data_IF_575814608294
#
_entry.id   IF_575814608294
#
_cell.length_a   1.000
_cell.length_b   1.000
_cell.length_c   1.000
_cell.angle_alpha   90.00
_cell.angle_beta   90.00
_cell.angle_gamma   90.00
#
_symmetry.space_group_name_H-M   'P 1'
#
loop_
_entity.id
_entity.type
_entity.pdbx_description
1 polymer ?
#
# COMPACT_ATOMS: atom_id res chain seq x y z
N UNK A 1 20.34 -18.77 -12.19
CA UNK A 1 20.31 -16.87 -12.80
C UNK A 1 19.48 -16.46 -11.51
N UNK A 2 20.00 -15.73 -10.56
CA UNK A 2 19.04 -14.39 -10.12
C UNK A 2 19.00 -13.73 -10.51
N UNK A 3 17.75 -13.42 -11.30
CA UNK A 3 17.17 -12.23 -12.34
C UNK A 3 17.48 -10.83 -11.27
N UNK A 4 17.40 -10.47 -11.39
CA UNK A 4 17.26 -8.39 -11.02
C UNK A 4 16.42 -8.53 -9.96
N UNK A 5 14.86 -8.80 -10.48
CA UNK A 5 13.60 -8.63 -9.76
C UNK A 5 13.65 -9.60 -8.50
N UNK A 6 14.52 -10.98 -8.77
CA UNK A 6 15.01 -11.72 -7.48
C UNK A 6 15.68 -11.46 -6.61
N UNK A 7 16.40 -10.52 -6.71
CA UNK A 7 17.20 -9.52 -5.80
C UNK A 7 16.47 -8.46 -5.33
N UNK A 8 15.46 -7.74 -5.83
CA UNK A 8 14.90 -7.25 -5.33
C UNK A 8 13.72 -7.74 -4.37
N UNK A 9 13.00 -8.49 -4.77
CA UNK A 9 12.35 -9.72 -3.64
C UNK A 9 12.74 -10.17 -2.62
N UNK A 10 14.34 -10.62 -2.69
CA UNK A 10 15.19 -10.83 -1.13
C UNK A 10 15.36 -9.82 -1.00
N UNK A 11 15.68 -8.27 -1.18
CA UNK A 11 15.20 -7.65 -0.22
C UNK A 11 14.15 -7.06 0.54
N UNK A 12 13.06 -7.00 -0.25
CA UNK A 12 11.54 -6.21 0.35
C UNK A 12 11.39 -7.19 1.44
N UNK A 13 11.08 -8.54 1.02
CA UNK A 13 10.64 -9.63 2.27
C UNK A 13 10.87 -9.71 3.41
N UNK A 14 12.42 -9.61 3.78
CA UNK A 14 12.92 -9.01 5.05
C UNK A 14 12.38 -8.27 5.91
N UNK A 15 12.25 -6.74 5.02
CA UNK A 15 12.41 -5.33 5.35
C UNK A 15 10.51 -5.37 5.89
N UNK A 16 9.49 -5.83 5.26
CA UNK A 16 7.75 -5.95 5.21
C UNK A 16 7.48 -7.29 6.68
N UNK A 17 8.89 -7.68 7.26
CA UNK A 17 8.87 -8.33 7.99
C UNK A 17 9.69 -7.85 9.21
N UNK A 18 10.07 -6.69 9.07
CA UNK A 18 10.91 -5.49 10.55
C UNK A 18 9.08 -5.56 11.42
N UNK A 19 9.40 -5.79 13.04
CA UNK A 19 8.41 -6.04 13.56
C UNK A 19 7.41 -4.58 13.57
N UNK A 20 7.86 -3.41 13.62
CA UNK A 20 7.21 -2.39 13.05
C UNK A 20 6.23 -2.28 11.73
N UNK A 21 7.43 -2.31 10.68
CA UNK A 21 6.13 -2.42 9.25
C UNK A 21 5.39 -3.10 9.17
N UNK A 22 5.73 -4.69 9.77
CA UNK A 22 4.70 -5.81 9.73
C UNK A 22 3.27 -5.24 10.72
N UNK A 23 3.30 -4.98 11.57
CA UNK A 23 2.22 -4.32 12.79
C UNK A 23 1.71 -3.35 12.38
N UNK A 24 2.33 -2.34 11.41
CA UNK A 24 1.05 -1.41 10.75
C UNK A 24 0.80 -1.54 9.39
N UNK A 25 1.41 -2.46 8.51
CA UNK A 25 0.27 -3.37 7.22
C UNK A 25 -0.01 -4.44 7.86
N UNK A 26 -0.04 -4.64 8.97
CA UNK A 26 -1.12 -5.74 9.47
C UNK A 26 -2.51 -5.29 9.63
N UNK A 27 -2.04 -3.71 10.27
CA UNK A 27 -3.36 -2.83 10.90
C UNK A 27 -4.40 -1.79 9.60
N UNK A 28 -3.08 -2.08 8.52
CA UNK A 28 -3.78 -1.29 6.91
C UNK A 28 -4.60 -2.57 6.34
N UNK A 29 -4.33 -3.71 6.63
CA UNK A 29 -4.85 -5.33 6.23
C UNK A 29 -6.80 -5.08 7.22
N UNK A 30 -6.22 -5.12 8.34
CA UNK A 30 -7.68 -5.20 8.93
C UNK A 30 -8.62 -4.33 8.72
N UNK A 31 -8.17 -2.59 8.39
CA UNK A 31 -8.93 -1.51 8.24
C UNK A 31 -9.63 -1.79 6.68
N UNK A 32 -8.55 -2.36 5.41
CA UNK A 32 -9.26 -2.78 4.35
C UNK A 32 -10.15 -3.76 4.54
N UNK A 33 -10.03 -4.90 5.47
CA UNK A 33 -10.71 -5.99 5.64
C UNK A 33 -12.16 -5.57 6.43
N UNK A 34 -12.19 -4.53 7.05
CA UNK A 34 -13.73 -3.69 7.71
C UNK A 34 -14.26 -3.40 6.75
N UNK A 35 -13.69 -2.89 5.62
CA UNK A 35 -14.46 -2.07 4.61
C UNK A 35 -15.15 -3.17 3.79
N UNK A 36 -14.17 -4.05 3.44
CA UNK A 36 -14.85 -5.16 2.34
C UNK A 36 -15.66 -5.82 2.78
N UNK A 37 -15.79 -6.25 4.02
CA UNK A 37 -16.32 -7.12 5.30
C UNK A 37 -18.08 -6.72 5.17
N UNK A 38 -18.30 -5.23 5.09
CA UNK A 38 -19.37 -4.61 5.60
C UNK A 38 -19.94 -3.73 4.30
N UNK A 39 -21.28 -4.58 3.85
CA UNK A 39 -22.30 -3.70 2.62
C UNK A 39 -22.39 -2.28 2.87
N UNK A 40 -22.38 -2.00 4.20
CA UNK A 40 -22.89 -0.66 4.31
C UNK A 40 -22.35 0.22 4.23
N UNK A 41 -20.38 -0.30 5.35
CA UNK A 41 -19.61 0.60 5.26
C UNK A 41 -19.28 0.76 3.78
N UNK A 42 -19.12 -0.25 3.09
CA UNK A 42 -18.70 -0.14 1.66
C UNK A 42 -19.57 0.86 0.75
N UNK A 43 -21.00 0.72 1.18
CA UNK A 43 -21.73 1.98 0.04
C UNK A 43 -22.16 2.84 0.85
N UNK A 44 -21.59 4.01 2.02
CA UNK A 44 -21.57 5.13 2.38
C UNK A 44 -19.94 5.38 2.05
N UNK A 45 -18.97 4.24 1.81
CA UNK A 45 -17.67 4.96 1.02
C UNK A 45 -18.13 5.58 -0.09
N UNK A 46 -18.39 4.93 -0.91
CA UNK A 46 -18.90 4.95 -2.40
C UNK A 46 -19.73 6.19 -2.68
N UNK A 47 -21.12 6.84 -1.74
CA UNK A 47 -21.59 7.38 -1.95
C UNK A 47 -20.63 9.00 -1.52
N UNK A 48 -19.59 8.56 -0.22
CA UNK A 48 -18.95 9.88 -0.13
C UNK A 48 -18.04 10.47 -0.78
N UNK A 49 -17.86 8.92 -1.66
CA UNK A 49 -16.27 9.51 -3.00
C UNK A 49 -17.15 10.18 -3.93
N UNK A 50 -18.35 10.06 -4.34
CA UNK A 50 -19.14 10.80 -5.21
C UNK A 50 -19.95 12.38 -4.82
N UNK A 51 -20.10 12.02 -3.45
CA UNK A 51 -20.30 13.74 -2.96
C UNK A 51 -18.67 14.21 -2.64
N UNK A 52 -17.28 14.23 -2.70
CA UNK A 52 -16.61 14.38 -2.40
C UNK A 52 -15.87 15.06 -3.90
N UNK A 53 -16.55 13.88 -4.74
CA UNK A 53 -15.87 14.08 -6.29
C UNK A 53 -15.06 13.45 -6.73
N UNK A 54 -14.36 12.58 -5.90
CA UNK A 54 -13.32 11.25 -5.71
C UNK A 54 -13.28 10.41 -6.62
N UNK A 55 -12.53 9.78 -7.32
CA UNK A 55 -12.66 8.29 -8.06
C UNK A 55 -13.40 7.32 -7.16
N UNK A 56 -14.25 6.70 -7.49
CA UNK A 56 -14.55 5.90 -6.61
C UNK A 56 -14.13 4.64 -6.93
N UNK A 57 -12.90 4.54 -6.57
CA UNK A 57 -11.44 3.20 -6.34
C UNK A 57 -12.21 2.47 -5.35
N UNK A 58 -12.46 0.93 -5.16
CA UNK A 58 -12.50 0.20 -4.19
C UNK A 58 -11.36 0.00 -3.66
N UNK A 59 -11.30 -0.59 -2.23
CA UNK A 59 -10.22 -0.89 -1.26
C UNK A 59 -9.53 -2.06 -2.08
N UNK A 60 -8.37 -2.21 -1.87
CA UNK A 60 -7.34 -3.62 -2.49
C UNK A 60 -6.96 -4.48 -1.07
N UNK A 61 -7.24 -5.21 -1.14
CA UNK A 61 -6.84 -6.42 0.26
C UNK A 61 -5.63 -6.79 -0.46
N UNK A 62 -4.63 -6.96 0.40
CA UNK A 62 -3.18 -7.29 0.14
C UNK A 62 -2.94 -8.53 0.88
N UNK A 63 -2.09 -9.39 0.08
CA UNK A 63 -1.96 -10.57 0.36
C UNK A 63 -0.36 -10.94 0.75
N UNK A 64 -0.47 -11.24 1.92
CA UNK A 64 0.93 -11.39 2.85
C UNK A 64 1.94 -12.02 2.02
N UNK A 65 2.08 -12.60 1.60
CA UNK A 65 3.18 -13.45 0.96
C UNK A 65 3.60 -13.02 -0.37
N UNK A 66 2.94 -11.56 -0.72
CA UNK A 66 3.16 -10.85 -2.36
C UNK A 66 3.17 -9.58 -2.12
N UNK A 67 4.67 -9.14 -1.94
CA UNK A 67 4.84 -7.63 -1.86
C UNK A 67 3.93 -6.41 -3.07
N UNK A 68 4.19 -6.97 -4.20
CA UNK A 68 3.04 -6.55 -4.78
C UNK A 68 1.84 -5.85 -4.54
N UNK A 69 1.15 -7.05 -3.91
CA UNK A 69 -0.09 -6.54 -3.69
C UNK A 69 -0.15 -5.98 -1.83
N UNK A 70 0.79 -5.73 -1.23
CA UNK A 70 0.91 -4.80 -0.02
C UNK A 70 0.95 -3.75 -0.74
N UNK A 71 1.72 -3.27 -1.50
CA UNK A 71 2.06 -2.17 -2.23
C UNK A 71 0.87 -1.69 -3.14
N UNK A 72 0.43 -1.94 -3.75
CA UNK A 72 -0.92 -1.89 -4.54
C UNK A 72 -2.09 -1.66 -3.35
N UNK A 73 -2.51 -2.19 -2.31
CA UNK A 73 -3.20 -1.98 -1.22
C UNK A 73 -2.98 -0.49 -0.31
N UNK A 74 -1.50 -0.66 -0.17
CA UNK A 74 -1.16 0.40 0.87
C UNK A 74 -1.43 1.91 -0.13
N UNK A 75 -1.22 2.36 -1.64
CA UNK A 75 -1.08 2.89 -2.63
C UNK A 75 -2.95 3.21 -2.38
N UNK A 76 -3.58 2.37 -2.98
CA UNK A 76 -4.97 2.64 -2.67
C UNK A 76 -5.55 2.89 -1.48
N UNK A 77 -5.12 2.50 -0.41
CA UNK A 77 -5.78 3.03 1.19
C UNK A 77 -5.57 4.12 1.21
N UNK A 78 -4.16 4.61 0.73
CA UNK A 78 -3.71 6.75 0.91
C UNK A 78 -4.12 7.03 0.19
N UNK A 79 -4.76 6.79 -1.02
CA UNK A 79 -5.73 7.60 -1.75
C UNK A 79 -7.11 7.76 -1.54
N UNK A 80 -7.29 6.92 -0.80
CA UNK A 80 -9.14 6.71 -0.05
C UNK A 80 -8.76 7.51 1.71
N UNK A 81 -7.63 8.21 1.67
CA UNK A 81 -7.43 8.16 3.78
C UNK A 81 -8.93 9.22 3.86
N UNK A 82 -9.27 10.23 2.98
CA UNK A 82 -9.99 11.40 3.42
C UNK A 82 -11.62 10.42 3.28
N UNK A 83 -12.22 9.77 2.58
CA UNK A 83 -13.12 9.00 2.45
C UNK A 83 -13.35 7.66 4.10
N UNK A 84 -12.03 7.45 4.01
CA UNK A 84 -12.34 6.24 5.23
C UNK A 84 -12.25 6.70 6.53
N UNK A 85 -11.70 8.35 6.64
CA UNK A 85 -11.64 8.70 7.89
C UNK A 85 -13.13 9.43 8.57
N UNK A 86 -13.83 9.81 6.89
CA UNK A 86 -14.95 10.38 7.43
C UNK A 86 -15.98 9.20 8.01
N UNK A 87 -15.97 8.10 6.66
CA UNK A 87 -16.84 6.93 7.39
C UNK A 87 -16.25 6.15 8.89
N UNK A 88 -15.36 6.43 9.00
CA UNK A 88 -15.05 5.52 10.42
C UNK A 88 -15.06 6.39 11.44
N UNK A 89 -15.67 7.80 11.36
CA UNK A 89 -15.46 9.02 12.09
C UNK A 89 -17.13 9.47 12.21
N UNK A 90 -17.95 8.93 10.89
CA UNK A 90 -19.83 8.79 11.58
C UNK A 90 -19.61 7.49 12.60
N UNK A 91 -20.71 7.79 13.48
CA UNK A 91 -21.24 6.53 14.20
C UNK A 91 -22.08 5.97 13.82
N UNK A 92 -22.85 6.82 12.93
CA UNK A 92 -24.25 6.18 12.13
C UNK A 92 -24.42 5.07 11.46
N UNK A 93 -23.28 4.78 10.88
CA UNK A 93 -22.51 4.06 10.12
C UNK A 93 -21.39 3.14 10.42
N UNK A 94 -20.40 4.07 11.23
CA UNK A 94 -19.32 2.81 12.31
C UNK A 94 -19.59 2.79 13.24
N UNK A 95 -19.60 1.38 13.59
CA UNK A 95 -20.03 1.40 15.63
C UNK A 95 -18.85 1.82 16.33
N UNK A 96 -18.89 2.70 17.24
CA UNK A 96 -18.11 3.71 18.66
C UNK A 96 -16.84 2.37 18.48
N UNK A 97 -17.18 0.96 18.90
CA UNK A 97 -16.41 -0.42 19.43
C UNK A 97 -15.51 -0.18 17.61
N UNK A 98 -15.73 0.12 16.94
CA UNK A 98 -14.87 -0.13 15.42
C UNK A 98 -14.19 0.87 15.28
N UNK A 99 -14.04 2.27 15.35
CA UNK A 99 -12.90 2.76 15.26
C UNK A 99 -11.80 3.03 15.63
N UNK A 100 -11.39 1.92 16.80
CA UNK A 100 -10.06 2.13 16.89
C UNK A 100 -9.14 1.16 15.65
N UNK A 101 -9.85 0.57 14.80
CA UNK A 101 -9.35 0.34 13.73
C UNK A 101 -8.45 1.32 12.61
N UNK A 102 -9.16 2.61 12.61
CA UNK A 102 -9.05 4.12 12.16
C UNK A 102 -7.23 3.90 12.75
N UNK A 103 -6.63 4.25 11.53
CA UNK A 103 -5.32 4.35 11.76
C UNK A 103 -5.01 5.41 11.94
N UNK A 104 -4.07 6.07 13.29
CA UNK A 104 -3.75 7.41 13.51
C UNK A 104 -2.89 8.41 12.30
N UNK A 105 -2.97 9.59 12.29
CA UNK A 105 -2.13 10.18 11.57
C UNK A 105 -1.18 10.31 11.33
N UNK A 106 -0.09 9.87 11.91
CA UNK A 106 1.56 9.55 11.85
C UNK A 106 1.18 8.35 11.14
N UNK A 107 0.71 7.27 11.48
CA UNK A 107 0.98 6.08 10.27
C UNK A 107 0.09 5.82 9.72
N UNK A 108 -0.41 7.21 9.12
CA UNK A 108 -0.78 7.32 7.78
C UNK A 108 0.59 7.45 6.72
N UNK A 109 0.72 8.43 7.35
CA UNK A 109 2.25 9.39 7.12
C UNK A 109 3.40 8.00 6.80
N UNK A 110 3.46 7.58 7.82
CA UNK A 110 4.39 6.15 7.44
C UNK A 110 4.42 5.13 6.02
N UNK A 111 2.60 5.43 6.27
CA UNK A 111 2.30 3.93 5.09
C UNK A 111 2.40 4.71 3.61
N UNK A 112 2.38 6.41 3.39
CA UNK A 112 2.75 6.54 2.42
C UNK A 112 3.95 6.77 1.98
N UNK A 113 5.03 6.52 3.01
CA UNK A 113 6.51 6.24 3.19
C UNK A 113 6.79 5.06 2.52
N UNK A 114 6.01 4.05 3.20
CA UNK A 114 6.41 2.69 2.79
C UNK A 114 5.79 2.47 1.74
N UNK A 115 4.48 2.99 0.93
CA UNK A 115 4.09 2.84 -0.18
C UNK A 115 4.68 3.51 -1.39
N UNK A 116 5.63 4.47 -1.23
CA UNK A 116 6.31 5.37 -2.23
C UNK A 116 7.51 4.40 -2.46
N UNK A 117 8.25 3.73 -1.35
CA UNK A 117 9.39 2.92 -1.54
C UNK A 117 9.48 1.90 -2.18
N UNK A 118 7.95 1.08 -1.80
CA UNK A 118 7.55 -0.54 -2.12
C UNK A 118 7.26 0.39 -3.91
N UNK A 119 6.91 1.08 -4.30
CA UNK A 119 5.85 1.75 -5.40
C UNK A 119 7.26 1.93 -6.93
N UNK A 120 8.82 2.72 -6.17
CA UNK A 120 9.68 2.66 -6.57
C UNK A 120 10.37 0.83 -7.02
N UNK A 121 10.31 0.23 -6.14
CA UNK A 121 11.14 -0.83 -5.79
C UNK A 121 10.09 -1.66 -7.35
N UNK A 122 9.17 -1.67 -7.85
CA UNK A 122 7.71 -2.14 -8.87
C UNK A 122 8.19 -2.13 -9.77
N UNK A 123 8.40 -0.52 -10.25
CA UNK A 123 8.81 0.42 -11.11
C UNK A 123 9.88 -0.23 -11.47
N UNK A 124 10.89 -0.21 -11.16
CA UNK A 124 12.39 -1.05 -11.08
C UNK A 124 12.36 -2.23 -11.49
N UNK A 125 11.37 -3.36 -10.95
CA UNK A 125 11.10 -4.55 -11.31
C UNK A 125 10.61 -4.63 -12.67
N UNK A 126 9.78 -4.00 -12.76
CA UNK A 126 8.75 -4.00 -14.42
C UNK A 126 10.13 -3.41 -15.78
N UNK A 127 10.46 -2.52 -15.13
CA UNK A 127 11.51 -1.81 -16.22
C UNK A 127 12.77 -2.91 -16.27
N UNK A 128 13.14 -4.06 -15.73
CA UNK A 128 14.20 -5.05 -15.54
C UNK A 128 13.33 -5.83 -15.97
N UNK A 129 12.35 -6.09 -15.60
CA UNK A 129 11.60 -7.44 -16.30
C UNK A 129 11.70 -7.27 -17.94
N UNK A 130 10.85 -6.01 -18.54
CA UNK A 130 10.60 -5.53 -19.64
C UNK A 130 12.11 -5.37 -20.94
N UNK A 131 13.08 -5.29 -20.34
CA UNK A 131 14.41 -5.65 -20.96
C UNK A 131 14.69 -7.13 -21.16
N UNK A 132 14.81 -7.17 -22.61
CA UNK A 132 14.96 -8.89 -22.79
C UNK A 132 16.91 -8.77 -22.95
N UNK A 133 17.54 -7.92 -22.54
CA UNK A 133 18.79 -7.78 -22.55
C UNK A 133 19.04 -6.57 -22.19
N UNK A 134 19.00 -6.74 -20.60
CA UNK A 134 20.04 -6.15 -19.17
C UNK A 134 21.17 -6.01 -19.27
N UNK A 135 22.43 -5.21 -20.13
CA UNK A 135 23.53 -5.12 -19.67
C UNK A 135 24.47 -4.47 -18.69
N UNK A 136 25.08 -5.22 -17.99
CA UNK A 136 25.34 -4.62 -16.68
C UNK A 136 25.53 -3.07 -16.73
N UNK A 137 25.96 -2.49 -17.47
CA UNK A 137 25.62 -0.92 -17.97
C UNK A 137 24.67 -0.62 -17.23
N UNK A 138 23.38 -1.21 -17.63
CA UNK A 138 22.30 -0.19 -17.25
C UNK A 138 21.61 -0.74 -16.16
N UNK A 139 22.46 -1.28 -15.23
CA UNK A 139 21.95 -1.70 -13.41
C UNK A 139 22.99 -1.04 -12.82
N UNK A 140 24.16 -0.45 -13.29
CA UNK A 140 25.04 0.35 -12.59
C UNK A 140 24.03 1.55 -12.29
N UNK A 141 23.64 2.31 -13.32
CA UNK A 141 23.08 3.79 -13.00
C UNK A 141 21.49 3.73 -12.05
N UNK A 142 20.99 2.45 -12.18
CA UNK A 142 19.86 2.63 -11.19
C UNK A 142 20.60 1.85 -10.14
N UNK A 143 20.81 0.93 -9.68
CA UNK A 143 21.68 0.48 -8.18
C UNK A 143 22.30 2.06 -7.94
N UNK A 144 22.78 2.54 -8.32
CA UNK A 144 23.23 4.36 -7.79
C UNK A 144 22.59 5.44 -7.74
N UNK A 145 20.99 5.37 -8.60
CA UNK A 145 19.86 6.34 -8.46
C UNK A 145 19.06 6.07 -6.94
N UNK A 146 19.04 4.64 -6.91
CA UNK A 146 18.52 3.82 -5.78
C UNK A 146 19.21 4.28 -4.47
N UNK A 147 20.48 3.96 -4.45
CA UNK A 147 21.34 4.46 -2.97
C UNK A 147 21.66 6.12 -3.01
N UNK A 148 21.19 6.94 -3.90
CA UNK A 148 21.36 8.39 -3.85
C UNK A 148 20.56 8.98 -3.65
N UNK A 149 18.82 8.45 -3.65
CA UNK A 149 17.61 9.05 -3.16
C UNK A 149 17.00 8.52 -1.59
N UNK A 150 17.85 8.25 -0.73
CA UNK A 150 18.01 7.80 -0.09
C UNK A 150 18.63 8.47 1.24
#
# INVERSE_FOLDING_TARGET
MRCFGHTIQLCIKPCLKIPAIAKLTSRARKLVGHFKHSTTITAEMRKRQKLLGLRPNELIQGVVTRWNSTQLMLERLCEQRRVITDVMLDTTVTKKSDTHMLLKDHEWDYLLEISAVLKQMSHVTTYMCLKKDVSASVMLPIVHGLLKNT
#
